data_IF_849872934863
#
_entry.id   IF_849872934863
#
_cell.length_a   1.000
_cell.length_b   1.000
_cell.length_c   1.000
_cell.angle_alpha   90.00
_cell.angle_beta   90.00
_cell.angle_gamma   90.00
#
_symmetry.space_group_name_H-M   'P 1'
#
loop_
_entity.id
_entity.type
_entity.pdbx_description
1 polymer ?
#
# COMPACT_ATOMS: atom_id res chain seq x y z
N UNK A 1 -5.48 37.49 -2.02
CA UNK A 1 -4.81 36.52 -1.02
C UNK A 1 -5.36 35.38 -0.69
N UNK A 2 -5.02 34.35 -1.66
CA UNK A 2 -5.51 32.75 -1.80
C UNK A 2 -4.75 32.51 -0.35
N UNK A 3 -5.81 32.02 0.70
CA UNK A 3 -5.07 31.15 1.66
C UNK A 3 -4.60 29.72 1.11
N UNK A 4 -3.72 29.46 1.30
CA UNK A 4 -2.63 28.32 1.01
C UNK A 4 -2.88 27.28 2.15
N UNK A 5 -4.38 26.23 0.93
CA UNK A 5 -4.84 25.06 1.98
C UNK A 5 -3.82 23.91 2.31
N UNK A 6 -3.00 24.06 3.54
CA UNK A 6 -2.58 22.99 4.33
C UNK A 6 -2.85 21.33 3.50
N UNK A 7 -2.69 20.74 2.73
CA UNK A 7 -2.88 19.61 2.41
C UNK A 7 -3.07 18.88 4.11
N UNK A 8 -4.22 18.45 4.32
CA UNK A 8 -4.25 17.30 5.29
C UNK A 8 -3.95 15.56 4.24
N UNK A 9 -2.87 15.33 4.77
CA UNK A 9 -2.75 13.44 4.19
C UNK A 9 -3.31 12.90 5.46
N UNK A 10 -4.02 11.63 5.12
CA UNK A 10 -3.94 10.40 6.10
C UNK A 10 -3.23 9.42 5.72
N UNK A 11 -2.65 8.88 6.51
CA UNK A 11 -1.26 8.19 6.30
C UNK A 11 -1.28 7.02 7.80
N UNK A 12 -0.31 5.79 7.49
CA UNK A 12 0.21 5.23 8.18
C UNK A 12 1.35 5.77 9.49
N UNK A 13 1.04 5.75 10.62
CA UNK A 13 2.02 6.33 11.69
C UNK A 13 3.19 5.57 11.55
N UNK A 14 3.52 3.84 11.36
CA UNK A 14 4.37 3.01 10.76
C UNK A 14 4.18 1.86 10.08
N UNK A 15 5.34 1.36 9.64
CA UNK A 15 4.79 0.17 8.76
C UNK A 15 4.09 -0.59 9.66
N UNK A 16 3.32 -1.37 9.26
CA UNK A 16 2.85 -2.80 9.75
C UNK A 16 2.27 -3.94 8.95
N UNK A 17 2.06 -5.31 9.53
CA UNK A 17 1.73 -6.24 9.17
C UNK A 17 0.61 -7.23 8.69
N UNK A 18 -0.13 -8.19 8.69
CA UNK A 18 -1.13 -8.89 8.46
C UNK A 18 -0.92 -10.03 7.90
N UNK A 19 -1.78 -10.92 8.03
CA UNK A 19 -1.58 -11.97 7.11
C UNK A 19 -2.85 -13.37 7.61
N UNK A 20 -4.02 -13.28 6.19
CA UNK A 20 -4.87 -14.03 6.05
C UNK A 20 -4.04 -15.08 5.38
N UNK A 21 -5.26 -16.19 5.86
CA UNK A 21 -5.24 -17.56 5.04
C UNK A 21 -6.46 -17.88 4.04
N UNK A 22 -6.16 -17.61 2.49
CA UNK A 22 -7.54 -18.35 2.13
C UNK A 22 -7.43 -19.32 1.02
N UNK A 23 -7.90 -20.79 1.63
CA UNK A 23 -7.91 -21.58 0.43
C UNK A 23 -6.94 -22.51 0.48
N UNK A 24 -5.45 -22.61 1.44
CA UNK A 24 -4.03 -23.06 1.96
C UNK A 24 -3.51 -21.62 1.37
N UNK A 25 -3.70 -21.09 0.57
CA UNK A 25 -2.67 -19.50 -0.10
C UNK A 25 -2.41 -18.47 1.14
N UNK A 26 -1.94 -18.30 1.28
CA UNK A 26 -0.89 -17.33 2.14
C UNK A 26 -1.03 -15.97 1.88
N UNK A 27 -1.76 -15.22 2.26
CA UNK A 27 -1.42 -13.88 2.09
C UNK A 27 -0.94 -12.60 3.33
N UNK A 28 0.05 -11.61 2.92
CA UNK A 28 0.54 -10.78 4.09
C UNK A 28 0.74 -9.98 3.47
N UNK A 29 -0.38 -8.86 3.89
CA UNK A 29 -0.37 -7.47 3.48
C UNK A 29 0.77 -6.85 4.23
N UNK A 30 0.98 -6.28 3.52
CA UNK A 30 2.38 -4.90 4.31
C UNK A 30 1.99 -3.52 3.69
N UNK A 31 1.61 -2.58 4.79
CA UNK A 31 1.36 -1.12 4.82
C UNK A 31 2.83 -0.11 4.93
N UNK A 32 2.93 0.54 4.51
CA UNK A 32 3.82 1.54 4.29
C UNK A 32 3.48 2.81 4.08
N UNK A 33 4.33 3.91 5.14
CA UNK A 33 3.78 5.80 3.91
C UNK A 33 5.28 5.91 3.63
N UNK A 34 4.43 6.04 2.17
CA UNK A 34 5.82 6.52 1.25
C UNK A 34 5.51 7.90 0.79
N UNK A 35 6.56 8.58 0.46
CA UNK A 35 6.44 9.73 -0.14
C UNK A 35 6.95 10.12 -1.86
N UNK A 36 7.70 9.43 -2.26
CA UNK A 36 8.05 9.22 -3.60
C UNK A 36 8.06 8.03 -3.95
N UNK A 37 8.07 7.44 -5.57
CA UNK A 37 8.44 6.26 -6.14
C UNK A 37 9.77 5.70 -5.87
N UNK A 38 10.44 5.89 -5.76
CA UNK A 38 12.41 5.48 -4.95
C UNK A 38 11.64 4.68 -3.47
N UNK A 39 11.38 5.47 -2.61
CA UNK A 39 10.70 4.41 -1.36
C UNK A 39 9.67 3.54 -1.73
N UNK A 40 9.03 3.46 -2.87
CA UNK A 40 7.96 2.00 -3.30
C UNK A 40 9.14 0.88 -3.75
N UNK A 41 9.74 1.67 -4.43
CA UNK A 41 11.16 0.66 -5.11
C UNK A 41 11.96 -0.08 -4.04
N UNK A 42 12.33 0.64 -2.86
CA UNK A 42 13.10 0.36 -1.69
C UNK A 42 11.96 -0.62 -0.84
N UNK A 43 10.92 0.01 -0.70
CA UNK A 43 10.12 -1.18 -0.18
C UNK A 43 9.75 -2.51 -1.14
N UNK A 44 9.44 -2.56 -1.88
CA UNK A 44 9.18 -3.41 -2.81
C UNK A 44 10.60 -4.42 -3.05
N UNK A 45 11.70 -3.85 -2.99
CA UNK A 45 12.83 -4.75 -2.70
C UNK A 45 13.04 -5.41 -1.00
N UNK A 46 13.09 -4.49 -0.02
CA UNK A 46 12.96 -4.92 1.09
C UNK A 46 11.85 -5.97 1.45
N UNK A 47 10.67 -6.08 1.05
CA UNK A 47 9.92 -7.21 1.08
C UNK A 47 10.20 -8.08 0.58
N UNK A 48 10.66 -8.20 -0.91
CA UNK A 48 11.31 -9.45 -1.49
C UNK A 48 12.07 -10.02 -0.98
N UNK A 49 13.32 -9.36 -0.34
CA UNK A 49 14.51 -9.95 0.91
C UNK A 49 13.30 -10.65 2.24
N UNK A 50 12.81 -10.22 2.67
CA UNK A 50 12.05 -10.92 4.02
C UNK A 50 11.28 -11.75 3.40
N UNK A 51 10.51 -11.86 2.74
CA UNK A 51 9.49 -12.90 2.08
C UNK A 51 10.15 -13.55 0.70
N UNK A 52 10.78 -14.50 0.96
CA UNK A 52 11.65 -15.10 -0.60
C UNK A 52 10.58 -15.84 -0.89
N UNK A 53 10.95 -16.32 -1.93
CA UNK A 53 10.09 -17.12 -3.33
C UNK A 53 8.56 -17.42 -2.80
N UNK A 54 8.33 -16.06 -2.51
CA UNK A 54 6.65 -15.48 -2.88
C UNK A 54 5.92 -16.03 -4.26
N UNK A 55 4.82 -16.50 -4.56
CA UNK A 55 4.47 -16.56 -5.35
C UNK A 55 4.20 -14.96 -6.19
N UNK A 56 3.88 -14.02 -5.27
CA UNK A 56 3.63 -13.12 -6.22
C UNK A 56 3.53 -11.79 -4.97
N UNK A 57 4.23 -11.00 -5.43
CA UNK A 57 4.27 -9.49 -4.79
C UNK A 57 3.80 -8.03 -5.15
N UNK A 58 2.57 -8.06 -4.92
CA UNK A 58 1.35 -7.34 -5.94
C UNK A 58 1.39 -5.87 -4.73
N UNK A 59 1.50 -4.99 -5.88
CA UNK A 59 1.29 -3.56 -4.93
C UNK A 59 0.26 -2.60 -5.40
N UNK A 60 -0.17 -1.71 -4.94
CA UNK A 60 -0.39 -0.37 -4.89
C UNK A 60 -0.27 0.64 -3.96
N UNK A 61 -0.06 1.90 -4.91
CA UNK A 61 0.10 3.04 -3.72
C UNK A 61 -0.78 4.34 -4.14
N UNK A 62 -1.40 5.28 -3.60
CA UNK A 62 -1.10 6.77 -3.52
C UNK A 62 -0.53 7.69 -3.06
N UNK A 63 0.41 8.53 -3.84
CA UNK A 63 1.10 9.62 -4.02
C UNK A 63 0.98 10.93 -4.26
N UNK A 64 0.29 12.13 -3.42
CA UNK A 64 -0.55 12.66 -4.27
C UNK A 64 -1.48 12.85 -4.76
N UNK A 65 -1.53 12.98 -6.25
CA UNK A 65 -2.43 12.59 -7.17
C UNK A 65 -2.25 11.40 -8.30
N UNK A 66 -0.62 11.22 -7.69
CA UNK A 66 -0.26 9.72 -8.53
C UNK A 66 -0.90 8.18 -7.76
N UNK A 67 -1.53 7.42 -8.46
CA UNK A 67 -2.10 6.56 -8.41
C UNK A 67 -1.80 4.95 -9.42
N UNK A 68 -1.57 4.14 -8.38
CA UNK A 68 -0.69 3.26 -9.24
C UNK A 68 -0.71 2.05 -8.78
N UNK A 69 -1.23 0.95 -9.44
CA UNK A 69 -1.54 -0.85 -8.71
C UNK A 69 -0.67 -1.75 -9.94
N UNK A 70 0.52 -2.42 -9.35
CA UNK A 70 0.90 -3.73 -10.26
C UNK A 70 0.37 -5.48 -9.93
N UNK A 71 -0.52 -6.01 -10.46
CA UNK A 71 -0.59 -7.25 -10.23
C UNK A 71 0.48 -8.57 -10.40
N UNK A 72 1.15 -7.56 -10.51
CA UNK A 72 2.97 -8.66 -10.29
C UNK A 72 2.38 -10.54 -11.00
N UNK A 73 2.06 -10.54 -11.82
CA UNK A 73 1.68 -11.80 -12.97
C UNK A 73 0.49 -13.03 -12.58
N UNK A 74 -0.23 -12.07 -11.29
CA UNK A 74 -1.74 -12.21 -11.10
C UNK A 74 -2.06 -11.78 -12.65
N UNK A 75 -3.76 -12.39 -12.69
CA UNK A 75 -4.45 -12.07 -13.57
C UNK A 75 -5.04 -10.69 -14.01
N UNK A 76 -5.15 -10.20 -14.81
CA UNK A 76 -4.93 -8.76 -14.86
C UNK A 76 -6.43 -7.91 -13.74
N UNK A 77 -6.11 -6.87 -13.21
CA UNK A 77 -7.07 -6.16 -12.72
C UNK A 77 -8.09 -7.32 -11.24
N UNK A 78 -7.03 -8.00 -10.99
CA UNK A 78 -7.96 -9.26 -9.95
C UNK A 78 -7.25 -9.08 -8.71
N UNK A 79 -5.86 -8.35 -8.49
CA UNK A 79 -5.29 -7.83 -7.22
C UNK A 79 -4.68 -6.86 -7.00
N UNK A 80 -3.75 -6.37 -7.82
CA UNK A 80 -3.48 -4.26 -7.60
C UNK A 80 -4.32 -4.02 -7.61
N UNK A 81 -5.47 -3.53 -8.54
CA UNK A 81 -6.30 -2.76 -8.46
C UNK A 81 -7.21 -2.84 -7.19
N UNK A 82 -8.02 -3.95 -6.54
CA UNK A 82 -8.50 -3.88 -5.23
C UNK A 82 -7.95 -3.47 -4.42
N UNK A 83 -6.52 -4.06 -4.07
CA UNK A 83 -5.49 -3.09 -3.06
C UNK A 83 -5.76 -1.86 -3.44
N UNK A 84 -5.65 -1.15 -4.25
CA UNK A 84 -5.33 0.75 -4.88
C UNK A 84 -7.39 1.00 -3.80
N UNK A 85 -8.04 0.30 -4.26
CA UNK A 85 -9.58 1.01 -4.30
C UNK A 85 -10.02 0.61 -2.91
N UNK A 86 -9.19 0.32 -1.80
CA UNK A 86 -8.85 -0.13 -0.31
C UNK A 86 -8.29 1.11 0.09
N UNK A 87 -7.09 1.78 -0.66
CA UNK A 87 -6.39 2.26 -0.27
C UNK A 87 -6.90 4.15 -0.52
N UNK A 88 -7.96 4.12 -1.83
CA UNK A 88 -8.69 5.17 -2.03
C UNK A 88 -9.79 5.57 -1.01
N UNK A 89 -10.45 4.30 -0.90
CA UNK A 89 -11.64 4.06 0.27
C UNK A 89 -11.64 4.54 1.56
N UNK A 90 -10.02 4.41 2.25
CA UNK A 90 -10.02 4.85 3.46
C UNK A 90 -9.05 6.33 3.29
N UNK A 91 -9.00 7.06 1.99
CA UNK A 91 -8.87 8.28 1.69
C UNK A 91 -7.14 8.40 2.37
N UNK A 92 -6.58 7.48 2.07
CA UNK A 92 -4.76 7.60 2.44
C UNK A 92 -4.45 7.78 1.10
N UNK A 93 -3.62 8.28 1.64
CA UNK A 93 -2.33 9.23 0.32
C UNK A 93 -0.95 8.66 1.22
N UNK A 94 0.00 8.96 0.26
CA UNK A 94 1.52 9.08 0.52
C UNK A 94 1.72 7.56 1.09
N UNK A 95 0.65 6.62 0.71
CA UNK A 95 0.66 4.97 1.24
C UNK A 95 0.72 4.07 0.06
N UNK A 96 1.92 3.18 1.06
CA UNK A 96 1.73 1.73 -0.20
C UNK A 96 1.24 0.74 0.33
N UNK A 97 0.76 -0.25 -0.05
CA UNK A 97 0.71 -1.51 0.43
C UNK A 97 1.41 -3.01 -0.54
N UNK A 98 2.19 -3.22 -0.01
CA UNK A 98 2.32 -4.84 -0.65
C UNK A 98 1.51 -6.09 -0.17
N UNK A 99 1.09 -6.63 -1.00
CA UNK A 99 0.52 -8.36 -0.54
C UNK A 99 1.12 -9.15 -1.36
N UNK A 100 2.01 -9.93 -0.20
CA UNK A 100 3.06 -11.33 -0.77
C UNK A 100 1.98 -12.20 -0.74
N UNK A 101 1.91 -13.34 -1.87
CA UNK A 101 1.35 -14.01 -1.87
C UNK A 101 1.77 -15.40 -1.56
N UNK A 102 1.36 -16.52 -1.31
CA UNK A 102 2.36 -17.98 -1.62
C UNK A 102 1.28 -19.03 -1.99
N UNK A 103 0.86 -19.68 -2.99
CA UNK A 103 0.36 -20.06 -3.69
C UNK A 103 -0.11 -21.76 -2.59
N UNK A 104 -0.88 -22.07 -2.58
CA UNK A 104 -1.93 -22.72 -1.79
C UNK A 104 -1.91 -24.26 -2.26
N UNK A 105 -1.96 -24.17 -3.62
CA UNK A 105 -2.23 -25.63 -4.50
C UNK A 105 -4.02 -25.26 -4.93
N UNK A 106 -4.36 -24.57 -4.34
CA UNK A 106 -5.82 -24.37 -4.76
C UNK A 106 -6.20 -23.06 -5.56
N UNK A 107 -6.50 -23.19 -6.72
CA UNK A 107 -6.83 -22.17 -7.71
C UNK A 107 -8.22 -21.07 -6.68
N UNK A 108 -8.01 -20.00 -7.08
CA UNK A 108 -9.39 -19.07 -6.05
C UNK A 108 -10.08 -18.32 -6.97
N UNK A 109 -10.11 -18.45 -8.82
CA UNK A 109 -10.36 -17.82 -9.51
C UNK A 109 -10.22 -16.54 -9.28
N UNK A 110 -10.89 -15.84 -10.68
CA UNK A 110 -10.95 -14.33 -10.69
C UNK A 110 -11.49 -13.79 -9.51
N UNK A 111 -12.94 -14.13 -8.40
CA UNK A 111 -13.62 -13.28 -7.70
C UNK A 111 -12.68 -13.64 -6.38
N UNK A 112 -12.05 -14.82 -6.24
CA UNK A 112 -11.66 -15.32 -5.17
C UNK A 112 -10.34 -14.93 -4.77
N UNK A 113 -9.50 -14.03 -5.70
CA UNK A 113 -8.32 -13.49 -5.75
C UNK A 113 -8.98 -12.10 -5.70
N UNK A 114 -9.90 -11.69 -6.34
CA UNK A 114 -10.83 -10.37 -5.71
C UNK A 114 -10.73 -10.32 -4.60
N UNK A 115 -11.21 -10.56 -3.89
CA UNK A 115 -11.88 -10.96 -2.39
C UNK A 115 -10.60 -10.69 -1.71
N UNK A 116 -9.45 -11.90 -1.65
CA UNK A 116 -8.71 -12.18 -1.16
C UNK A 116 -7.44 -11.10 -0.82
N UNK A 117 -7.33 -10.42 -1.91
CA UNK A 117 -6.54 -9.16 -2.10
C UNK A 117 -7.47 -7.86 -1.56
N UNK A 118 -8.40 -8.23 -1.46
CA UNK A 118 -9.61 -7.07 -0.18
C UNK A 118 -9.48 -7.09 0.68
N UNK A 119 -9.43 -8.03 1.07
CA UNK A 119 -9.64 -8.73 2.66
C UNK A 119 -8.32 -8.16 2.68
N UNK A 120 -6.49 -8.82 2.64
CA UNK A 120 -5.65 -8.89 3.19
C UNK A 120 -5.11 -6.86 3.15
N UNK A 121 -5.80 -6.59 2.55
CA UNK A 121 -5.61 -4.88 2.41
C UNK A 121 -6.18 -4.25 3.32
N UNK A 122 -7.61 -4.40 3.68
CA UNK A 122 -8.78 -4.27 4.37
C UNK A 122 -7.91 -4.30 5.65
N UNK A 123 -7.25 -5.71 6.00
CA UNK A 123 -7.29 -6.11 7.28
C UNK A 123 -5.42 -5.29 7.81
N UNK A 124 -4.92 -4.87 7.09
CA UNK A 124 -3.64 -4.57 7.41
C UNK A 124 -4.14 -2.67 7.28
N UNK A 125 -4.64 -2.40 6.77
CA UNK A 125 -5.16 -0.94 7.13
C UNK A 125 -6.23 -0.49 8.20
N UNK A 126 -6.74 -1.84 8.74
CA UNK A 126 -8.20 -1.82 10.17
C UNK A 126 -6.59 -1.82 11.22
N UNK A 127 -5.57 -2.67 11.48
CA UNK A 127 -4.92 -3.10 12.34
C UNK A 127 -3.92 -1.95 11.89
N UNK A 128 -3.56 -1.14 11.50
CA UNK A 128 -2.83 0.00 11.48
C UNK A 128 -3.35 1.49 12.23
N UNK A 129 -2.00 2.42 13.13
CA UNK A 129 -2.69 3.37 13.46
C UNK A 129 -2.38 4.29 12.04
N UNK A 130 -3.69 4.45 11.90
CA UNK A 130 -4.17 6.02 10.83
C UNK A 130 -3.61 7.51 11.65
N UNK A 131 -3.02 8.22 10.85
CA UNK A 131 -2.58 9.69 11.52
C UNK A 131 -2.83 10.63 10.46
N UNK A 132 -2.55 11.85 10.90
CA UNK A 132 -3.03 13.44 10.22
C UNK A 132 -1.64 13.53 9.69
N UNK A 133 -1.27 13.84 8.55
CA UNK A 133 0.02 14.74 8.54
C UNK A 133 0.11 15.78 7.51
N UNK A 134 0.22 16.60 7.99
CA UNK A 134 0.34 18.29 7.26
C UNK A 134 1.86 18.55 6.53
N UNK A 135 1.55 18.81 4.97
CA UNK A 135 2.76 18.74 4.57
C UNK A 135 3.29 20.42 4.65
N UNK A 136 3.99 20.62 5.06
CA UNK A 136 4.66 21.84 5.53
C UNK A 136 5.88 21.85 4.32
N UNK A 137 5.76 22.86 3.70
CA UNK A 137 7.06 23.39 2.81
C UNK A 137 8.24 23.78 3.73
N UNK A 138 9.16 23.61 2.75
CA UNK A 138 10.85 23.81 3.89
C UNK A 138 10.82 25.75 3.78
N UNK A 139 10.34 26.44 4.71
CA UNK A 139 10.70 27.76 4.74
C UNK A 139 12.10 27.81 5.47
N UNK A 140 13.11 28.18 3.72
CA UNK A 140 14.22 28.78 4.34
C UNK A 140 14.49 29.90 5.42
N UNK A 141 14.93 29.82 6.39
CA UNK A 141 15.06 30.75 7.23
C UNK A 141 16.28 31.79 7.05
N UNK A 142 16.14 32.80 6.13
CA UNK A 142 16.72 34.02 5.50
C UNK A 142 17.71 34.77 7.01
N UNK A 143 18.22 34.60 7.80
CA UNK A 143 18.72 35.33 8.28
C UNK A 143 19.81 36.47 7.37
N UNK A 144 19.07 37.89 7.66
CA UNK A 144 19.80 39.00 7.33
C UNK A 144 20.65 39.33 8.41
N UNK A 145 22.20 39.61 8.23
CA UNK A 145 22.84 39.99 9.51
C UNK A 145 23.18 41.38 8.84
#
# INVERSE_FOLDING_TARGET
>A
MGEKKESLILSVSSENETKIVVNKSIFIGIIRKVENRKEVFKFKEEVMIKYPNATHYVLAYKIGEEEFCDDDGEPARTSGFPILKCILGNNLNNTCIIVVRYFGGILLGTGGLVKAYTESAKEVIASSDIVKYIRCKKNYIIIFI
#
